data_IF_487208081789
#
_entry.id   IF_487208081789
#
_cell.length_a   1.000
_cell.length_b   1.000
_cell.length_c   1.000
_cell.angle_alpha   90.00
_cell.angle_beta   90.00
_cell.angle_gamma   90.00
#
_symmetry.space_group_name_H-M   'P 1'
#
loop_
_entity.id
_entity.type
_entity.pdbx_description
1 polymer ?
#
# COMPACT_ATOMS: atom_id res chain seq x y z
N UNK A 1 -5.86 68.88 59.00
CA UNK A 1 -7.19 68.31 59.58
C UNK A 1 -8.01 67.55 58.47
N UNK A 2 -7.97 66.31 58.69
CA UNK A 2 -8.87 64.88 58.19
C UNK A 2 -7.98 64.22 57.06
N UNK A 3 -6.99 63.43 57.43
CA UNK A 3 -6.74 62.40 56.27
C UNK A 3 -7.91 61.41 55.78
N UNK A 4 -7.98 61.10 54.46
CA UNK A 4 -8.35 60.80 53.16
C UNK A 4 -7.65 59.60 52.87
N UNK A 5 -7.22 58.40 53.61
CA UNK A 5 -6.24 56.87 53.05
C UNK A 5 -7.27 56.33 51.75
N UNK A 6 -6.82 56.67 50.90
CA UNK A 6 -7.61 56.03 49.63
C UNK A 6 -6.60 54.05 49.56
N UNK A 7 -7.55 53.52 49.76
CA UNK A 7 -7.10 51.92 49.60
C UNK A 7 -7.45 51.17 48.23
N UNK A 8 -6.05 51.46 47.41
CA UNK A 8 -5.96 50.88 46.00
C UNK A 8 -5.85 49.14 45.96
N UNK A 9 -7.29 48.57 45.82
CA UNK A 9 -7.77 47.19 45.77
C UNK A 9 -6.61 46.73 44.17
N UNK A 10 -5.68 45.73 44.52
CA UNK A 10 -4.94 45.64 42.91
C UNK A 10 -5.44 44.27 43.21
N UNK A 11 -6.60 44.21 41.76
CA UNK A 11 -7.16 42.88 41.15
C UNK A 11 -6.26 42.01 40.07
N UNK A 12 -5.60 41.21 40.42
CA UNK A 12 -4.69 40.16 40.44
C UNK A 12 -5.25 39.13 38.96
N UNK A 13 -5.42 39.76 37.95
CA UNK A 13 -6.04 38.56 36.20
C UNK A 13 -4.88 37.80 36.54
N UNK A 14 -5.32 36.61 37.38
CA UNK A 14 -4.79 35.00 36.50
C UNK A 14 -5.06 34.66 35.05
N UNK A 15 -3.99 35.34 34.05
CA UNK A 15 -3.84 34.27 33.08
C UNK A 15 -3.72 32.98 32.77
N UNK A 16 -4.68 32.04 33.00
CA UNK A 16 -4.62 30.67 32.84
C UNK A 16 -4.08 29.91 31.67
N UNK A 17 -3.19 29.59 31.54
CA UNK A 17 -2.29 29.18 30.62
C UNK A 17 -3.00 27.83 30.26
N UNK A 18 -4.06 27.54 29.54
CA UNK A 18 -4.23 26.43 28.44
C UNK A 18 -2.94 25.28 27.73
N UNK A 19 -2.47 24.85 28.35
CA UNK A 19 -1.40 23.84 28.11
C UNK A 19 -2.25 22.75 27.33
N UNK A 20 -2.35 22.86 26.51
CA UNK A 20 -2.87 22.19 25.00
C UNK A 20 -1.56 21.15 24.93
N UNK A 21 -1.25 19.65 25.79
CA UNK A 21 -0.56 18.78 25.52
C UNK A 21 -0.75 18.29 24.07
N UNK A 22 0.47 17.99 23.16
CA UNK A 22 0.29 17.47 21.79
C UNK A 22 -0.39 16.33 21.76
N UNK A 23 -2.04 16.06 21.80
CA UNK A 23 -2.32 14.26 21.82
C UNK A 23 -1.82 14.02 20.31
N UNK A 24 -1.07 12.83 20.68
CA UNK A 24 -0.36 11.76 19.95
C UNK A 24 -1.54 11.26 18.96
N UNK A 25 -1.82 11.03 18.51
CA UNK A 25 -3.16 10.43 17.70
C UNK A 25 -3.09 8.63 17.71
N UNK A 26 -3.68 8.25 18.28
CA UNK A 26 -4.20 7.16 19.16
C UNK A 26 -3.93 6.13 17.66
N UNK A 27 -3.10 4.93 17.90
CA UNK A 27 -3.56 3.88 16.82
C UNK A 27 -5.24 4.00 16.34
N UNK A 28 -5.42 4.17 14.82
CA UNK A 28 -6.79 3.93 14.80
C UNK A 28 -7.23 2.20 14.71
N UNK A 29 -8.32 2.31 16.10
CA UNK A 29 -8.86 0.59 16.29
C UNK A 29 -8.58 -0.11 14.53
N UNK A 30 -8.06 -0.93 14.55
CA UNK A 30 -7.87 -2.06 13.50
C UNK A 30 -9.62 -2.08 12.75
N UNK A 31 -10.36 -0.97 11.98
CA UNK A 31 -11.85 -1.92 11.79
C UNK A 31 -11.36 -3.59 11.23
N UNK A 32 -12.57 -4.47 11.20
CA UNK A 32 -12.80 -5.66 11.35
C UNK A 32 -12.71 -5.60 9.64
N UNK A 33 -11.67 -6.74 9.54
CA UNK A 33 -10.89 -7.20 8.31
C UNK A 33 -11.97 -7.27 6.85
N UNK A 34 -12.49 -6.80 6.14
CA UNK A 34 -13.70 -7.15 5.47
C UNK A 34 -13.05 -7.74 4.20
N UNK A 35 -13.27 -9.25 4.13
CA UNK A 35 -13.30 -9.93 3.18
C UNK A 35 -13.05 -9.29 1.95
N UNK A 36 -12.56 -8.71 0.87
CA UNK A 36 -12.50 -8.39 -0.15
C UNK A 36 -12.94 -8.94 -1.64
N UNK A 37 -13.81 -8.82 -2.34
CA UNK A 37 -14.41 -9.86 -3.17
C UNK A 37 -14.77 -9.35 -5.18
N UNK A 38 -14.70 -9.88 -5.69
CA UNK A 38 -14.49 -9.63 -7.63
C UNK A 38 -15.67 -8.49 -7.10
N UNK A 39 -15.24 -7.72 -8.13
CA UNK A 39 -16.84 -6.52 -7.54
C UNK A 39 -16.24 -5.35 -7.00
N UNK A 40 -16.01 -5.41 -5.66
CA UNK A 40 -15.69 -4.64 -4.72
C UNK A 40 -14.53 -3.14 -4.91
N UNK A 41 -15.05 -2.18 -4.52
CA UNK A 41 -13.70 -1.70 -4.72
C UNK A 41 -12.89 -1.51 -4.07
N UNK A 42 -11.66 -1.31 -4.91
CA UNK A 42 -10.54 -1.76 -3.93
C UNK A 42 -9.91 -0.34 -3.32
N UNK A 43 -9.08 -0.78 -2.00
CA UNK A 43 -9.14 0.20 -1.08
C UNK A 43 -8.04 1.29 -1.63
N UNK A 44 -8.21 1.90 -1.33
CA UNK A 44 -7.02 2.67 -2.38
C UNK A 44 -5.79 2.97 -0.83
N UNK A 45 -5.09 3.49 -1.67
CA UNK A 45 -3.76 3.75 -1.17
C UNK A 45 -2.68 4.31 -2.26
N UNK A 46 -1.40 4.95 -1.18
CA UNK A 46 -0.16 6.01 -1.40
C UNK A 46 1.14 4.93 -0.56
N UNK A 47 1.83 4.29 -1.11
CA UNK A 47 2.28 3.74 -0.95
C UNK A 47 3.97 3.95 -1.76
N UNK A 48 5.07 3.98 -1.33
CA UNK A 48 6.41 3.98 -1.22
C UNK A 48 6.94 3.19 -2.39
N UNK A 49 7.32 3.53 -3.98
CA UNK A 49 7.70 2.34 -4.29
C UNK A 49 9.43 2.57 -4.47
N UNK A 50 9.88 1.60 -5.06
CA UNK A 50 11.14 1.56 -5.25
C UNK A 50 12.00 2.22 -6.59
N UNK A 51 11.35 2.80 -7.20
CA UNK A 51 11.17 3.36 -8.04
C UNK A 51 11.76 5.15 -7.84
N UNK A 52 11.75 5.29 -6.23
CA UNK A 52 11.48 6.67 -5.69
C UNK A 52 10.34 7.49 -6.06
N UNK A 53 9.51 7.02 -6.54
CA UNK A 53 7.97 7.44 -6.27
C UNK A 53 7.22 6.96 -5.36
N UNK A 54 6.08 8.33 -4.94
CA UNK A 54 4.75 7.44 -4.37
C UNK A 54 4.09 7.41 -5.29
N UNK A 55 2.73 5.66 -5.24
CA UNK A 55 2.52 5.25 -5.86
C UNK A 55 0.84 5.38 -5.64
N UNK A 56 -0.17 6.38 -6.18
CA UNK A 56 -1.47 6.04 -5.44
C UNK A 56 -2.30 5.08 -6.25
N UNK A 57 -2.94 4.35 -6.02
CA UNK A 57 -4.29 3.74 -6.73
C UNK A 57 -4.98 4.86 -7.80
N UNK A 58 -5.59 5.62 -7.04
CA UNK A 58 -6.69 6.81 -7.18
C UNK A 58 -5.92 7.16 -9.02
N UNK A 59 -4.68 7.42 -8.83
CA UNK A 59 -3.98 8.13 -9.62
C UNK A 59 -4.08 7.39 -11.68
N UNK A 60 -4.14 5.94 -11.02
CA UNK A 60 -4.39 4.75 -12.38
C UNK A 60 -6.21 5.02 -12.99
N UNK A 61 -7.28 5.96 -11.98
CA UNK A 61 -8.30 5.30 -12.23
C UNK A 61 -8.37 6.19 -13.60
N UNK A 62 -9.37 5.42 -14.31
CA UNK A 62 -9.65 5.68 -15.78
C UNK A 62 -8.63 5.92 -16.76
N UNK A 63 -7.45 5.21 -16.69
CA UNK A 63 -6.60 5.00 -17.26
C UNK A 63 -5.70 3.63 -17.71
N UNK A 64 -5.35 3.12 -16.40
CA UNK A 64 -5.01 1.70 -16.52
C UNK A 64 -5.10 1.16 -15.93
N UNK A 65 -5.54 -0.53 -16.04
CA UNK A 65 -5.41 -1.42 -14.47
C UNK A 65 -4.20 -1.70 -14.21
N UNK A 66 -4.80 -2.04 -13.04
CA UNK A 66 -3.40 -2.05 -11.85
C UNK A 66 -3.46 -3.42 -11.27
N UNK A 67 -2.32 -3.91 -11.13
CA UNK A 67 -2.00 -5.48 -10.54
C UNK A 67 -0.98 -5.07 -9.08
N UNK A 68 -1.78 -5.83 -7.98
CA UNK A 68 -0.79 -5.62 -6.80
C UNK A 68 -0.48 -7.19 -6.38
N UNK A 69 0.67 -7.55 -6.54
CA UNK A 69 1.01 -8.95 -5.98
C UNK A 69 2.05 -8.86 -4.50
N UNK A 70 0.71 -8.91 -3.72
CA UNK A 70 1.52 -9.08 -2.22
C UNK A 70 2.35 -10.05 -2.31
N UNK A 71 3.37 -10.08 -1.30
CA UNK A 71 4.10 -10.72 -1.14
C UNK A 71 4.73 -10.63 0.71
N UNK A 72 4.98 -12.08 1.42
CA UNK A 72 5.57 -12.06 2.47
C UNK A 72 6.59 -11.32 2.96
N UNK A 73 8.20 -11.55 2.25
CA UNK A 73 8.88 -11.05 2.82
C UNK A 73 10.00 -10.77 1.87
N UNK A 74 10.84 -9.83 1.80
CA UNK A 74 12.25 -9.60 0.52
C UNK A 74 13.05 -11.05 1.11
N UNK A 75 13.88 -11.07 0.13
CA UNK A 75 14.96 -12.38 0.57
C UNK A 75 14.84 -13.66 0.60
N UNK A 76 13.54 -14.00 1.17
CA UNK A 76 12.84 -15.54 0.89
C UNK A 76 12.73 -16.10 -0.33
N UNK A 77 12.89 -17.33 -0.47
CA UNK A 77 13.39 -17.81 -1.41
C UNK A 77 12.29 -17.99 -2.55
N UNK A 78 10.65 -17.99 -2.14
CA UNK A 78 9.65 -18.28 -2.57
C UNK A 78 9.20 -16.50 -3.36
N UNK A 79 9.77 -15.81 -2.49
CA UNK A 79 9.65 -13.87 -3.23
C UNK A 79 10.71 -13.67 -4.31
N UNK A 80 11.88 -14.09 -3.81
CA UNK A 80 12.82 -14.32 -5.16
C UNK A 80 12.20 -14.97 -6.36
N UNK A 81 12.02 -16.47 -5.82
CA UNK A 81 11.60 -17.08 -7.60
C UNK A 81 10.42 -16.00 -8.14
N UNK A 82 9.33 -15.52 -7.44
CA UNK A 82 8.37 -14.84 -7.56
C UNK A 82 9.11 -13.18 -8.58
N UNK A 83 9.56 -13.04 -7.83
CA UNK A 83 10.12 -11.42 -8.09
C UNK A 83 11.28 -11.36 -9.73
N UNK A 84 12.04 -12.66 -10.12
CA UNK A 84 12.60 -12.92 -10.91
C UNK A 84 11.62 -13.46 -12.27
N UNK A 85 10.67 -14.38 -11.77
CA UNK A 85 9.75 -14.37 -13.05
C UNK A 85 8.90 -13.58 -13.46
N UNK A 86 8.66 -12.07 -12.68
CA UNK A 86 8.06 -11.02 -12.99
C UNK A 86 9.06 -10.08 -13.77
N UNK A 87 10.03 -10.15 -13.88
CA UNK A 87 11.29 -9.32 -14.45
C UNK A 87 11.70 -10.34 -15.53
N UNK A 88 11.94 -11.38 -15.58
CA UNK A 88 12.36 -12.47 -16.92
C UNK A 88 11.28 -11.65 -17.35
N UNK A 89 10.27 -11.68 -17.53
CA UNK A 89 8.30 -11.67 -18.16
C UNK A 89 7.95 -10.52 -18.48
N UNK A 90 8.21 -9.38 -18.22
CA UNK A 90 7.70 -7.84 -17.44
C UNK A 90 7.39 -7.55 -19.07
N UNK A 91 8.22 -7.76 -20.01
CA UNK A 91 7.50 -7.31 -21.65
C UNK A 91 6.15 -8.28 -22.29
N UNK A 92 5.85 -9.32 -21.42
CA UNK A 92 4.77 -9.80 -21.95
C UNK A 92 3.69 -9.27 -20.90
N UNK A 93 4.07 -9.10 -19.66
CA UNK A 93 2.81 -7.90 -18.99
C UNK A 93 2.37 -6.55 -19.13
N UNK A 94 3.58 -5.99 -20.05
CA UNK A 94 3.55 -4.28 -19.90
C UNK A 94 3.08 -4.50 -21.56
N UNK A 95 2.52 -5.88 -22.64
CA UNK A 95 1.95 -5.24 -23.58
C UNK A 95 0.38 -4.93 -23.16
N UNK A 96 -0.18 -5.13 -22.28
CA UNK A 96 -1.57 -5.00 -21.60
C UNK A 96 -1.50 -3.57 -20.99
N UNK A 97 -2.28 -2.70 -21.10
CA UNK A 97 -2.82 -1.32 -20.42
C UNK A 97 -2.69 -1.41 -19.10
N UNK A 98 -1.78 -1.58 -18.00
CA UNK A 98 -1.92 -2.05 -16.73
C UNK A 98 -0.38 -1.72 -16.08
N UNK A 99 -0.51 -0.92 -15.08
CA UNK A 99 0.35 -1.18 -14.15
C UNK A 99 0.98 -2.30 -12.82
N UNK A 100 2.09 -2.64 -12.74
CA UNK A 100 1.89 -3.97 -12.21
C UNK A 100 3.05 -3.62 -11.53
N UNK A 101 2.89 -3.91 -9.70
CA UNK A 101 3.81 -4.22 -8.26
C UNK A 101 3.64 -5.18 -7.96
N UNK A 102 4.78 -5.32 -7.24
CA UNK A 102 4.72 -6.35 -6.02
C UNK A 102 4.70 -5.24 -4.74
N UNK A 103 4.26 -5.91 -3.73
CA UNK A 103 4.18 -4.87 -2.69
C UNK A 103 4.58 -5.72 -1.24
N UNK A 104 4.82 -5.46 -0.12
CA UNK A 104 5.13 -5.66 1.44
C UNK A 104 4.85 -5.00 2.45
N UNK A 105 5.29 -5.38 3.65
CA UNK A 105 5.38 -5.13 4.93
C UNK A 105 6.49 -4.33 4.97
N UNK A 106 7.50 -4.81 4.16
CA UNK A 106 8.68 -4.65 4.46
C UNK A 106 9.35 -3.09 4.18
N UNK A 107 10.33 -3.05 4.97
CA UNK A 107 10.41 -1.20 4.73
C UNK A 107 11.10 -0.93 3.41
N UNK A 108 11.13 0.48 3.24
CA UNK A 108 11.65 1.12 1.95
C UNK A 108 13.04 0.72 1.29
N UNK A 109 13.86 0.14 2.40
CA UNK A 109 15.51 0.21 2.02
C UNK A 109 15.76 -1.22 1.51
N UNK A 110 14.82 -2.40 2.21
CA UNK A 110 14.55 -3.56 2.48
C UNK A 110 14.09 -4.07 0.77
N UNK A 111 13.15 -3.22 0.36
CA UNK A 111 11.95 -3.55 -0.89
C UNK A 111 13.34 -3.01 -1.99
N UNK A 112 14.14 -2.34 -1.66
CA UNK A 112 14.80 -1.41 -2.76
C UNK A 112 16.18 -2.69 -2.97
N UNK A 113 16.49 -2.70 -2.28
CA UNK A 113 17.86 -3.83 -2.02
C UNK A 113 17.65 -5.21 -2.88
N UNK A 114 16.59 -5.67 -2.06
CA UNK A 114 15.67 -6.67 -2.67
C UNK A 114 15.32 -6.62 -4.40
N UNK A 115 14.63 -5.32 -5.09
CA UNK A 115 14.87 -5.28 -6.36
C UNK A 115 15.85 -5.26 -7.28
N UNK A 116 16.81 -4.51 -6.91
CA UNK A 116 18.21 -4.48 -7.60
C UNK A 116 19.05 -5.48 -7.43
N UNK A 117 19.08 -6.15 -6.33
CA UNK A 117 19.65 -7.91 -6.36
C UNK A 117 18.87 -8.87 -7.20
N UNK A 118 17.46 -8.56 -7.70
CA UNK A 118 16.27 -9.44 -8.44
C UNK A 118 16.39 -8.59 -9.64
N UNK A 119 16.67 -7.74 -10.16
CA UNK A 119 16.76 -6.86 -11.58
C UNK A 119 15.15 -6.44 -11.74
N UNK A 120 14.72 -6.55 -10.67
CA UNK A 120 12.90 -6.16 -10.94
C UNK A 120 13.16 -4.51 -11.69
N UNK A 121 12.48 -4.69 -13.00
CA UNK A 121 12.00 -3.30 -13.73
C UNK A 121 10.71 -3.02 -13.58
N UNK A 122 10.40 -3.23 -12.44
CA UNK A 122 8.65 -2.34 -12.10
C UNK A 122 9.04 -2.19 -10.48
N UNK A 123 7.83 -1.24 -9.97
CA UNK A 123 8.33 -1.27 -8.77
C UNK A 123 8.02 -1.90 -7.66
N UNK A 124 8.62 -2.24 -6.57
CA UNK A 124 7.99 -3.12 -5.23
C UNK A 124 7.31 -1.78 -4.54
N UNK A 125 6.74 -2.04 -3.76
CA UNK A 125 5.43 -0.83 -2.96
C UNK A 125 6.10 -1.73 -1.34
N UNK A 126 6.14 -0.50 -0.50
CA UNK A 126 6.24 -0.54 1.01
C UNK A 126 5.37 -0.16 1.91
N UNK A 127 4.77 -1.06 2.57
CA UNK A 127 3.23 -1.00 3.38
C UNK A 127 4.10 -1.54 5.03
N UNK A 128 5.37 -0.61 5.54
CA UNK A 128 5.55 -0.48 6.73
C UNK A 128 4.44 -0.56 7.91
N UNK A 129 3.69 0.06 7.28
CA UNK A 129 2.49 0.79 8.38
C UNK A 129 1.12 -0.38 8.40
N UNK A 130 1.60 -1.51 7.77
CA UNK A 130 0.77 -2.16 7.38
C UNK A 130 -0.77 -2.36 7.68
N UNK A 131 -1.03 -0.59 7.06
CA UNK A 131 -2.53 -0.28 6.98
C UNK A 131 -3.09 -0.89 5.58
N UNK A 132 -2.48 -0.29 4.58
CA UNK A 132 -2.77 -0.98 3.14
C UNK A 132 -2.92 -2.46 3.22
N UNK A 133 -1.91 -3.55 3.82
CA UNK A 133 -1.96 -4.66 3.95
C UNK A 133 -3.72 -4.97 4.75
N UNK A 134 -3.96 -4.89 6.00
CA UNK A 134 -4.85 -4.70 6.71
C UNK A 134 -6.17 -4.44 5.43
N UNK A 135 -6.07 -3.13 5.12
CA UNK A 135 -7.27 -2.91 4.25
C UNK A 135 -7.84 -4.26 3.12
N UNK A 136 -6.38 -4.44 2.61
CA UNK A 136 -6.61 -5.65 1.64
C UNK A 136 -6.92 -7.28 1.85
N UNK A 137 -6.92 -7.14 3.49
CA UNK A 137 -7.00 -8.47 4.10
C UNK A 137 -5.96 -9.58 3.84
N UNK A 138 -4.75 -9.20 3.40
CA UNK A 138 -3.18 -9.57 3.20
C UNK A 138 -2.55 -9.98 4.54
N UNK A 139 -3.18 -9.35 5.88
CA UNK A 139 -2.04 -9.34 6.62
C UNK A 139 -2.28 -10.44 7.52
N UNK A 140 -1.36 -11.46 7.86
CA UNK A 140 -1.07 -12.46 8.34
C UNK A 140 -0.74 -12.19 9.77
N UNK A 141 -1.69 -12.85 11.23
CA UNK A 141 -1.21 -13.07 12.12
C UNK A 141 0.28 -12.69 12.52
N UNK A 142 0.71 -12.98 12.02
CA UNK A 142 2.44 -13.29 12.10
C UNK A 142 3.49 -11.57 11.60
N UNK A 143 2.00 -11.25 11.31
CA UNK A 143 2.92 -9.75 10.67
C UNK A 143 3.29 -9.77 9.51
N UNK A 144 3.26 -10.15 8.91
CA UNK A 144 3.71 -10.30 7.17
C UNK A 144 2.18 -10.67 6.08
N UNK A 145 2.59 -9.77 5.01
CA UNK A 145 1.74 -10.34 4.18
C UNK A 145 1.20 -11.72 3.73
N UNK A 146 0.16 -11.77 3.06
CA UNK A 146 -0.26 -13.41 2.13
C UNK A 146 0.45 -13.43 0.89
N UNK A 147 1.12 -14.19 0.42
CA UNK A 147 1.33 -13.90 -1.29
C UNK A 147 -0.32 -13.93 -1.94
N UNK A 148 -0.62 -13.22 -1.80
CA UNK A 148 -2.39 -12.89 -2.98
C UNK A 148 -1.87 -11.94 -3.70
N UNK A 149 -2.63 -11.90 -5.40
CA UNK A 149 -2.49 -10.87 -6.22
C UNK A 149 -3.81 -10.53 -6.59
N UNK A 150 -3.76 -9.06 -6.35
CA UNK A 150 -4.92 -8.59 -6.61
C UNK A 150 -5.26 -7.71 -8.34
N UNK A 151 -5.83 -7.91 -9.11
CA UNK A 151 -6.19 -7.40 -10.15
C UNK A 151 -7.29 -6.35 -10.44
N UNK A 152 -7.22 -5.01 -10.56
CA UNK A 152 -8.22 -3.90 -10.47
C UNK A 152 -8.41 -3.34 -11.93
N UNK A 153 -9.45 -3.24 -12.53
CA UNK A 153 -9.54 -2.59 -13.62
C UNK A 153 -9.39 -0.70 -14.00
N UNK A 154 -10.08 -0.56 -14.46
CA UNK A 154 -9.65 1.10 -14.86
C UNK A 154 -10.42 1.48 -13.72
N UNK A 155 -11.36 1.25 -13.22
CA UNK A 155 -13.08 1.83 -12.91
C UNK A 155 -12.09 1.72 -11.36
N UNK A 156 -11.13 0.81 -10.80
CA UNK A 156 -11.01 1.06 -9.13
C UNK A 156 -11.55 -0.66 -8.96
N UNK A 157 -12.42 -1.01 -9.76
CA UNK A 157 -13.13 -2.37 -8.91
C UNK A 157 -11.86 -3.39 -9.11
N UNK A 158 -12.13 -4.54 -8.09
CA UNK A 158 -11.46 -5.53 -8.23
C UNK A 158 -12.13 -6.73 -9.36
N UNK A 159 -11.10 -7.14 -10.36
CA UNK A 159 -11.32 -7.88 -11.35
C UNK A 159 -11.44 -9.60 -10.68
N UNK A 160 -10.46 -9.45 -10.22
CA UNK A 160 -10.23 -11.16 -9.76
C UNK A 160 -8.83 -10.32 -8.25
N UNK A 161 -8.92 -11.76 -7.48
CA UNK A 161 -8.20 -12.27 -6.06
C UNK A 161 -7.44 -13.72 -6.58
N UNK A 162 -6.19 -13.79 -6.88
CA UNK A 162 -5.24 -15.01 -7.00
C UNK A 162 -4.90 -15.32 -5.41
N UNK A 163 -5.61 -15.96 -4.89
CA UNK A 163 -4.85 -16.86 -3.20
C UNK A 163 -3.95 -17.68 -3.29
N UNK A 164 -3.75 -18.53 -4.84
CA UNK A 164 -2.91 -19.57 -4.73
C UNK A 164 -1.70 -18.95 -5.74
N UNK A 165 -1.12 -18.29 -5.77
CA UNK A 165 -0.37 -17.40 -6.86
C UNK A 165 0.83 -18.83 -6.43
N UNK A 166 0.90 -19.02 -7.46
CA UNK A 166 2.58 -20.21 -7.70
C UNK A 166 3.54 -19.40 -8.14
N UNK A 167 4.87 -19.05 -7.36
CA UNK A 167 6.23 -18.08 -7.41
C UNK A 167 6.88 -18.25 -8.78
N UNK A 168 6.89 -19.67 -9.49
CA UNK A 168 7.98 -19.95 -10.46
C UNK A 168 6.94 -19.14 -11.79
N UNK A 169 5.32 -19.74 -11.84
CA UNK A 169 4.61 -19.36 -13.14
C UNK A 169 4.01 -17.44 -13.06
N UNK A 170 4.52 -16.99 -11.96
CA UNK A 170 3.44 -16.01 -11.52
C UNK A 170 3.39 -14.84 -13.02
N UNK A 171 4.67 -14.49 -13.27
CA UNK A 171 4.33 -13.53 -14.57
C UNK A 171 3.34 -14.54 -15.72
N UNK A 172 3.33 -15.97 -16.27
CA UNK A 172 2.61 -16.16 -16.84
C UNK A 172 1.01 -16.27 -17.07
N UNK A 173 0.72 -16.47 -15.15
CA UNK A 173 -0.57 -16.44 -14.36
C UNK A 173 -0.55 -15.29 -14.92
N UNK A 174 0.15 -14.05 -14.63
CA UNK A 174 -0.68 -12.75 -14.58
C UNK A 174 -1.19 -12.42 -16.02
N UNK A 175 -0.09 -12.89 -17.05
CA UNK A 175 -0.70 -12.39 -18.55
C UNK A 175 -1.76 -13.17 -19.11
N UNK A 176 -1.86 -14.12 -18.31
CA UNK A 176 -3.11 -14.98 -18.70
C UNK A 176 -4.38 -14.60 -17.79
N UNK A 177 -4.39 -14.28 -16.79
CA UNK A 177 -5.41 -13.45 -16.27
C UNK A 177 -5.59 -11.85 -17.14
N UNK A 178 -4.71 -11.20 -16.86
CA UNK A 178 -5.00 -9.82 -17.59
C UNK A 178 -5.75 -10.39 -18.86
N UNK A 179 -6.03 -11.12 -20.12
CA UNK A 179 -6.32 -11.74 -20.75
C UNK A 179 -8.12 -12.40 -20.49
N UNK A 180 -7.63 -12.96 -19.73
CA UNK A 180 -9.14 -13.48 -19.11
C UNK A 180 -10.15 -11.99 -18.64
N UNK A 181 -9.53 -11.31 -17.85
CA UNK A 181 -10.39 -10.09 -17.45
C UNK A 181 -10.94 -9.05 -18.49
N UNK A 182 -10.47 -9.21 -19.37
CA UNK A 182 -10.28 -8.04 -20.50
C UNK A 182 -9.60 -7.12 -20.52
N UNK A 183 -8.21 -6.84 -20.02
CA UNK A 183 -7.53 -5.74 -19.66
C UNK A 183 -6.91 -5.76 -21.13
N UNK A 184 -7.45 -4.19 -21.27
CA UNK A 184 -6.78 -3.79 -23.16
C UNK A 184 -5.38 -3.91 -23.10
N UNK A 185 -4.90 -4.60 -24.44
CA UNK A 185 -3.59 -4.29 -24.65
C UNK A 185 -2.77 -2.61 -25.05
N UNK A 186 -1.56 -2.53 -24.55
CA UNK A 186 -1.02 -1.43 -25.24
C UNK A 186 -1.53 -1.15 -26.61
N UNK A 187 -1.52 -0.17 -27.49
CA UNK A 187 -1.36 0.11 -28.99
C UNK A 187 0.34 0.31 -29.13
#
# INVERSE_FOLDING_TARGET
MRNAVILAAVLMMATGANGQTPQTPAPAAAAPAVELKVGDQAPDFTLHGTDGKMHKLSDYKGKKAVVVAWFPKAYTSGCTIECKSLAENGDKIKQYNVAYFMASVDNAEDNKGFAEKEKADFPLLSDPTKATATAYGVLNPNGLAKRWTFYIGKDGKILGIDKEVKPKTSAEDMVTKLGEYGVEKTK
#
